data_IF_313886530107
#
_entry.id   IF_313886530107
#
_cell.length_a   1.000
_cell.length_b   1.000
_cell.length_c   1.000
_cell.angle_alpha   90.00
_cell.angle_beta   90.00
_cell.angle_gamma   90.00
#
_symmetry.space_group_name_H-M   'P 1'
#
loop_
_entity.id
_entity.type
_entity.pdbx_description
1 polymer ?
#
# COMPACT_ATOMS: atom_id res chain seq x y z
N UNK A 1 -17.80 14.33 -11.21
CA UNK A 1 -16.78 13.66 -11.42
C UNK A 1 -17.66 12.56 -12.57
N UNK A 2 -17.90 12.51 -13.89
CA UNK A 2 -18.55 10.74 -14.27
C UNK A 2 -17.37 9.69 -14.20
N UNK A 3 -18.04 8.65 -13.29
CA UNK A 3 -17.26 7.53 -13.08
C UNK A 3 -17.19 6.49 -14.34
N UNK A 4 -15.53 6.85 -14.67
CA UNK A 4 -15.19 5.76 -15.72
C UNK A 4 -14.74 4.51 -15.22
N UNK A 5 -15.93 3.22 -15.77
CA UNK A 5 -15.86 2.01 -15.07
C UNK A 5 -14.48 1.12 -15.60
N UNK A 6 -14.21 1.92 -17.22
CA UNK A 6 -13.00 1.40 -17.61
C UNK A 6 -11.57 1.27 -16.77
N UNK A 7 -11.55 2.37 -16.74
CA UNK A 7 -10.48 3.43 -15.68
C UNK A 7 -10.42 2.61 -14.45
N UNK A 8 -11.45 2.44 -13.52
CA UNK A 8 -11.54 1.71 -12.68
C UNK A 8 -11.21 0.35 -12.19
N UNK A 9 -11.30 -0.18 -13.51
CA UNK A 9 -11.22 -1.81 -13.48
C UNK A 9 -10.08 -2.05 -13.66
N UNK A 10 -8.95 -1.36 -14.49
CA UNK A 10 -7.49 -1.71 -15.10
C UNK A 10 -7.14 -1.00 -13.70
N UNK A 11 -7.14 0.29 -12.71
CA UNK A 11 -6.82 0.68 -11.62
C UNK A 11 -6.89 -0.50 -10.51
N UNK A 12 -7.95 -1.60 -10.48
CA UNK A 12 -8.49 -2.50 -9.29
C UNK A 12 -7.43 -3.53 -9.86
N UNK A 13 -7.13 -3.90 -11.41
CA UNK A 13 -6.02 -4.70 -11.69
C UNK A 13 -4.92 -4.27 -10.92
N UNK A 14 -4.27 -3.12 -11.63
CA UNK A 14 -2.57 -2.96 -11.24
C UNK A 14 -2.95 -3.08 -9.63
N UNK A 15 -3.95 -2.74 -8.95
CA UNK A 15 -3.56 -2.72 -7.55
C UNK A 15 -3.94 -4.26 -6.80
N UNK A 16 -4.24 -5.04 -7.43
CA UNK A 16 -4.48 -6.73 -7.34
C UNK A 16 -2.81 -6.91 -7.46
N UNK A 17 -2.18 -6.73 -8.36
CA UNK A 17 -1.09 -7.58 -9.12
C UNK A 17 0.18 -6.83 -8.31
N UNK A 18 -0.11 -5.30 -8.03
CA UNK A 18 1.13 -5.04 -7.17
C UNK A 18 1.14 -5.35 -5.54
N UNK A 19 -0.43 -5.60 -4.92
CA UNK A 19 -0.10 -6.04 -4.09
C UNK A 19 -0.22 -7.66 -3.97
N UNK A 20 -0.10 -8.69 -4.82
CA UNK A 20 0.37 -9.73 -4.80
C UNK A 20 2.19 -9.47 -4.75
N UNK A 21 2.40 -8.55 -5.81
CA UNK A 21 3.82 -8.38 -5.84
C UNK A 21 4.79 -8.31 -4.57
N UNK A 22 4.01 -7.09 -3.65
CA UNK A 22 4.51 -6.50 -2.89
C UNK A 22 5.04 -7.90 -1.64
N UNK A 23 3.81 -8.04 -1.56
CA UNK A 23 3.55 -9.78 -0.23
C UNK A 23 4.90 -10.84 -0.97
N UNK A 24 4.90 -11.11 -2.18
CA UNK A 24 5.65 -12.44 -2.63
C UNK A 24 7.07 -11.53 -2.15
N UNK A 25 7.53 -10.54 -2.75
CA UNK A 25 8.77 -9.67 -2.48
C UNK A 25 9.04 -9.89 -0.77
N UNK A 26 8.09 -9.47 -0.23
CA UNK A 26 8.17 -8.99 1.34
C UNK A 26 8.89 -10.37 1.81
N UNK A 27 8.03 -11.73 1.51
CA UNK A 27 7.94 -12.61 1.83
C UNK A 27 9.00 -13.79 1.49
N UNK A 28 9.84 -13.31 0.21
CA UNK A 28 11.35 -13.71 -0.24
C UNK A 28 12.08 -12.83 0.58
N UNK A 29 11.93 -11.97 0.80
CA UNK A 29 12.76 -11.45 1.17
C UNK A 29 13.36 -11.47 2.91
N UNK A 30 12.29 -11.55 3.44
CA UNK A 30 11.86 -12.26 5.17
C UNK A 30 12.54 -13.78 4.97
N UNK A 31 12.46 -14.59 4.12
CA UNK A 31 12.57 -16.08 4.06
C UNK A 31 14.21 -16.22 3.85
N UNK A 32 14.89 -15.23 2.51
CA UNK A 32 16.17 -14.92 3.25
C UNK A 32 17.20 -14.13 4.31
N UNK A 33 16.28 -13.83 5.47
CA UNK A 33 16.78 -13.41 6.51
C UNK A 33 16.42 -14.66 7.41
N UNK A 34 15.91 -15.63 7.05
CA UNK A 34 15.37 -17.00 7.71
C UNK A 34 14.34 -16.62 9.03
N UNK A 35 13.58 -15.61 8.45
CA UNK A 35 12.08 -15.34 9.21
C UNK A 35 10.63 -15.80 8.09
N UNK A 36 9.64 -15.48 8.84
CA UNK A 36 8.86 -15.65 8.53
C UNK A 36 7.16 -14.68 8.51
N UNK A 37 6.81 -14.22 7.60
CA UNK A 37 5.71 -13.20 7.56
C UNK A 37 4.80 -13.20 9.21
N UNK A 38 4.28 -14.41 8.91
CA UNK A 38 3.28 -14.55 10.57
C UNK A 38 3.99 -14.32 11.72
N UNK A 39 5.29 -15.27 11.87
CA UNK A 39 6.27 -15.01 12.99
C UNK A 39 6.44 -13.24 12.85
N UNK A 40 6.95 -12.55 12.29
CA UNK A 40 7.39 -11.12 12.67
C UNK A 40 6.20 -10.33 12.91
N UNK A 41 5.09 -10.59 12.17
CA UNK A 41 4.17 -10.34 12.32
C UNK A 41 3.53 -10.18 13.68
N UNK A 42 4.14 -11.40 14.70
CA UNK A 42 3.71 -11.68 16.06
C UNK A 42 4.59 -10.80 16.58
N UNK A 43 6.08 -10.80 16.37
CA UNK A 43 6.60 -10.34 17.50
C UNK A 43 6.99 -8.82 17.32
N UNK A 44 6.54 -7.97 16.39
CA UNK A 44 6.20 -6.83 16.26
C UNK A 44 4.39 -6.35 16.84
N UNK A 45 4.01 -7.04 16.78
CA UNK A 45 2.64 -6.67 17.04
C UNK A 45 2.36 -5.30 17.71
N UNK A 46 3.53 -4.90 18.56
CA UNK A 46 3.36 -3.45 19.71
C UNK A 46 3.97 -2.85 18.95
N UNK A 47 4.69 -2.98 18.04
CA UNK A 47 5.64 -1.38 17.57
C UNK A 47 4.91 -1.41 16.40
N UNK A 48 4.61 -0.02 16.19
CA UNK A 48 4.04 1.35 14.69
C UNK A 48 5.17 1.76 14.25
N UNK A 49 5.15 1.41 13.14
CA UNK A 49 5.49 2.68 11.78
C UNK A 49 4.93 3.66 12.30
N UNK A 50 3.78 4.03 12.69
CA UNK A 50 3.24 5.00 12.55
C UNK A 50 3.21 6.35 11.06
N UNK A 51 3.22 5.57 10.10
CA UNK A 51 3.15 6.67 9.29
C UNK A 51 2.09 7.29 9.28
N UNK A 52 1.76 8.80 8.58
CA UNK A 52 1.40 9.77 8.92
C UNK A 52 1.01 9.60 7.30
N UNK A 53 -0.55 8.73 6.72
CA UNK A 53 -1.08 8.96 5.59
C UNK A 53 -2.79 9.33 5.08
N UNK A 54 -3.54 9.55 4.60
CA UNK A 54 -5.03 9.62 4.61
C UNK A 54 -5.84 8.01 5.24
N UNK A 55 -5.15 7.18 4.54
CA UNK A 55 -5.57 5.72 5.23
C UNK A 55 -5.13 5.46 6.41
N UNK A 56 -4.33 6.03 7.38
CA UNK A 56 -4.06 5.55 8.54
C UNK A 56 -4.89 4.69 9.32
N UNK A 57 -6.24 5.51 9.15
CA UNK A 57 -7.63 4.91 10.27
C UNK A 57 -7.74 3.15 9.62
N UNK A 58 -7.46 3.29 8.45
CA UNK A 58 -7.91 2.08 7.63
C UNK A 58 -6.90 0.80 8.00
N UNK A 59 -5.87 1.12 7.70
CA UNK A 59 -4.93 0.47 8.21
C UNK A 59 -4.58 -0.42 9.32
N UNK A 60 -5.38 0.32 10.51
CA UNK A 60 -5.16 -0.30 11.81
C UNK A 60 -6.78 -1.52 12.17
N UNK A 61 -7.76 -1.15 10.87
CA UNK A 61 -8.74 -2.39 10.90
C UNK A 61 -8.00 -3.49 9.78
N UNK A 62 -6.93 -3.36 8.78
CA UNK A 62 -6.39 -4.72 8.31
C UNK A 62 -5.62 -5.74 8.82
N UNK A 63 -5.95 -6.89 8.57
CA UNK A 63 -5.64 -7.86 9.70
C UNK A 63 -5.05 -9.14 8.56
N UNK A 64 -4.24 -9.55 9.24
CA UNK A 64 -3.23 -10.51 8.74
C UNK A 64 -4.82 -12.06 8.79
N UNK A 65 -4.62 -13.14 8.14
CA UNK A 65 -5.46 -13.88 8.22
C UNK A 65 -4.01 -15.25 8.30
N UNK A 66 -4.18 -15.99 9.17
CA UNK A 66 -2.75 -16.79 9.28
C UNK A 66 -3.60 -18.28 8.20
N UNK A 67 -4.60 -18.50 8.23
CA UNK A 67 -5.29 -19.56 7.17
C UNK A 67 -5.14 -19.03 5.62
N UNK A 68 -4.85 -17.91 5.20
CA UNK A 68 -4.96 -17.66 3.97
C UNK A 68 -3.70 -17.18 3.41
N UNK A 69 -3.07 -16.80 4.55
CA UNK A 69 -1.54 -16.56 4.15
C UNK A 69 -1.86 -14.89 3.85
N UNK A 70 -2.65 -14.10 3.97
CA UNK A 70 -3.14 -12.79 3.42
C UNK A 70 -2.92 -12.04 4.54
N UNK A 71 -3.61 -10.32 4.11
CA UNK A 71 -4.74 -9.20 4.80
C UNK A 71 -5.62 -8.71 4.22
N UNK A 72 -6.57 -8.86 5.02
CA UNK A 72 -8.05 -8.78 4.75
C UNK A 72 -8.40 -7.40 5.39
N UNK A 73 -9.29 -6.59 4.35
CA UNK A 73 -10.24 -5.42 4.53
C UNK A 73 -11.31 -5.27 4.40
N UNK A 74 -12.15 -5.17 5.27
CA UNK A 74 -14.08 -4.84 4.94
C UNK A 74 -14.73 -3.71 5.50
N UNK A 75 -13.36 -2.83 5.78
CA UNK A 75 -14.32 -1.46 6.04
C UNK A 75 -15.45 -0.58 4.68
N UNK A 76 -15.91 0.57 4.85
CA UNK A 76 -16.66 1.20 4.64
C UNK A 76 -15.76 1.83 3.33
N UNK A 77 -17.04 1.82 2.05
CA UNK A 77 -16.11 2.80 0.80
C UNK A 77 -17.05 3.81 0.82
N UNK A 78 -16.90 5.42 0.07
CA UNK A 78 -17.99 6.50 0.27
C UNK A 78 -17.84 6.47 -1.44
N UNK A 79 -17.27 7.96 -1.93
CA UNK A 79 -17.75 8.21 -3.35
C UNK A 79 -16.19 8.14 -3.96
N UNK A 80 -16.29 8.03 -5.11
CA UNK A 80 -15.24 8.69 -6.33
C UNK A 80 -14.39 9.90 -5.34
N UNK A 81 -15.43 10.81 -5.36
CA UNK A 81 -14.76 11.93 -4.93
C UNK A 81 -14.01 12.16 -3.89
N UNK A 82 -14.27 11.39 -2.86
CA UNK A 82 -13.90 11.19 -1.76
C UNK A 82 -12.45 10.11 -1.05
N UNK A 83 -12.98 8.90 -2.53
CA UNK A 83 -11.61 8.40 -1.83
C UNK A 83 -10.60 8.23 -2.80
N UNK A 84 -10.87 8.61 -3.75
CA UNK A 84 -9.25 9.15 -4.77
C UNK A 84 -8.37 9.95 -4.21
N UNK A 85 -8.74 10.77 -3.33
CA UNK A 85 -7.82 11.93 -3.31
C UNK A 85 -7.34 10.94 -2.03
N UNK A 86 -7.29 10.43 -1.04
CA UNK A 86 -6.88 9.76 -0.26
C UNK A 86 -6.49 8.49 -0.74
N UNK A 87 -6.42 7.93 -1.56
CA UNK A 87 -5.95 6.88 -2.30
C UNK A 87 -4.20 7.43 -3.23
N UNK A 88 -4.62 8.41 -3.69
CA UNK A 88 -3.82 9.67 -4.13
C UNK A 88 -2.72 9.74 -3.55
N UNK A 89 -3.29 10.55 -2.50
CA UNK A 89 -2.05 10.96 -1.48
C UNK A 89 -1.71 9.84 -0.82
N UNK A 90 -2.01 8.53 -0.27
CA UNK A 90 -1.29 7.42 0.30
C UNK A 90 -0.23 6.92 -0.35
N UNK A 91 -0.29 6.95 -1.87
CA UNK A 91 0.15 6.41 -2.66
C UNK A 91 1.91 7.12 -2.37
N UNK A 92 1.86 8.58 -2.94
CA UNK A 92 2.58 8.99 -2.38
C UNK A 92 3.69 9.57 -1.16
N UNK A 93 2.96 9.02 -0.40
CA UNK A 93 3.51 9.27 0.90
C UNK A 93 3.92 7.58 1.00
N UNK A 94 3.71 7.05 0.62
CA UNK A 94 4.53 5.47 0.19
C UNK A 94 5.36 5.54 -0.54
N UNK A 95 5.99 6.07 -1.68
CA UNK A 95 6.35 6.49 -2.84
C UNK A 95 7.63 7.14 -1.97
N UNK A 96 7.26 8.03 -0.95
CA UNK A 96 8.58 9.10 -0.56
C UNK A 96 9.21 8.12 0.81
N UNK A 97 8.26 7.32 1.62
CA UNK A 97 9.03 6.71 2.44
C UNK A 97 9.45 5.95 2.05
N UNK A 98 10.03 5.33 0.92
CA UNK A 98 10.87 4.48 0.57
C UNK A 98 12.08 4.88 -0.20
N UNK A 99 12.00 6.47 -0.64
CA UNK A 99 12.98 7.37 -0.62
C UNK A 99 13.97 7.34 0.21
N UNK A 100 13.39 7.88 1.61
CA UNK A 100 13.60 7.96 3.33
C UNK A 100 14.31 7.02 3.60
N UNK A 101 13.64 6.14 3.55
CA UNK A 101 14.25 4.70 4.72
C UNK A 101 15.68 4.11 3.78
N UNK A 102 16.20 3.91 4.97
CA UNK A 102 17.68 3.36 4.85
C UNK A 102 17.54 2.28 4.79
N UNK A 103 17.52 1.24 3.23
CA UNK A 103 17.95 -0.01 3.26
C UNK A 103 19.06 -0.33 3.08
N UNK A 104 19.95 -1.30 3.20
CA UNK A 104 21.20 -1.79 3.09
C UNK A 104 21.10 -2.42 1.92
N UNK A 105 22.15 -2.43 0.79
CA UNK A 105 22.57 -2.84 -0.59
C UNK A 105 21.74 -3.68 -0.97
N UNK A 106 21.83 -4.79 -0.63
CA UNK A 106 21.42 -6.26 -1.19
C UNK A 106 19.58 -5.92 -0.90
N UNK A 107 19.49 -5.80 0.71
CA UNK A 107 18.03 -5.85 0.64
C UNK A 107 17.24 -4.69 -0.54
N UNK A 108 17.25 -3.49 -0.94
CA UNK A 108 17.17 -3.04 -1.51
C UNK A 108 17.37 -2.60 -3.35
N UNK A 109 18.10 -3.52 -3.88
CA UNK A 109 18.22 -3.66 -5.00
C UNK A 109 17.66 -5.29 -5.72
N UNK A 110 17.66 -5.82 -4.13
CA UNK A 110 16.42 -7.54 -4.62
C UNK A 110 15.59 -7.50 -4.77
N UNK A 111 14.96 -6.41 -3.40
CA UNK A 111 13.69 -6.41 -3.24
C UNK A 111 12.85 -5.44 -3.13
N UNK A 112 12.96 -4.29 -2.85
CA UNK A 112 12.25 -2.99 -1.95
C UNK A 112 12.90 -2.23 -3.60
N UNK A 113 13.68 -1.92 -4.19
CA UNK A 113 13.25 -0.87 -5.73
C UNK A 113 12.02 -1.25 -6.43
N UNK A 114 11.65 -2.03 -6.71
CA UNK A 114 10.41 -2.50 -7.31
C UNK A 114 9.22 -1.47 -7.01
N UNK A 115 8.95 -1.57 -5.34
CA UNK A 115 8.18 -1.38 -4.70
C UNK A 115 7.87 0.30 -5.75
N UNK A 116 9.18 0.98 -5.79
CA UNK A 116 8.48 2.62 -6.19
C UNK A 116 7.84 2.34 -7.89
N UNK A 117 8.29 1.37 -8.65
CA UNK A 117 8.13 1.36 -9.61
C UNK A 117 6.74 0.92 -9.83
N UNK A 118 6.28 0.01 -8.61
CA UNK A 118 4.90 -0.66 -8.60
C UNK A 118 3.92 1.16 -8.02
N UNK A 119 4.23 2.04 -7.45
CA UNK A 119 3.65 3.08 -6.59
C UNK A 119 3.67 3.98 -7.93
N UNK A 120 4.60 4.14 -8.66
CA UNK A 120 4.37 5.33 -9.88
C UNK A 120 3.29 4.24 -10.94
N UNK A 121 3.16 3.53 -11.00
CA UNK A 121 2.04 2.97 -11.53
C UNK A 121 0.63 2.67 -11.50
N UNK A 122 0.28 2.33 -9.31
CA UNK A 122 -0.45 2.93 -9.09
C UNK A 122 -1.05 4.05 -9.40
N UNK A 123 0.22 4.99 -9.20
CA UNK A 123 -0.52 6.65 -9.11
C UNK A 123 -0.79 6.66 -10.53
N UNK A 124 -0.19 6.38 -11.72
CA UNK A 124 -0.81 6.97 -12.87
C UNK A 124 -2.26 6.10 -12.97
N UNK A 125 -2.74 4.91 -12.86
CA UNK A 125 -4.00 4.45 -12.99
C UNK A 125 -5.68 5.39 -11.86
N UNK A 126 -4.61 5.58 -10.69
CA UNK A 126 -5.22 6.09 -9.81
C UNK A 126 -5.66 7.89 -10.59
N UNK A 127 -4.66 8.66 -10.46
CA UNK A 127 -4.98 9.68 -11.60
C UNK A 127 -5.75 9.60 -12.49
N UNK A 128 -5.71 8.89 -13.88
CA UNK A 128 -6.93 8.35 -14.37
C UNK A 128 -7.84 8.16 -14.13
N UNK A 129 -8.43 7.57 -13.34
CA UNK A 129 -10.16 7.61 -11.95
C UNK A 129 -10.07 8.56 -11.98
N UNK A 130 -9.35 9.70 -11.27
CA UNK A 130 -9.60 10.92 -10.96
C UNK A 130 -9.81 11.78 -11.91
N UNK A 131 -9.65 11.24 -13.25
CA UNK A 131 -9.60 12.58 -14.19
C UNK A 131 -8.65 13.70 -14.24
N UNK A 132 -7.63 13.36 -13.66
CA UNK A 132 -6.32 14.19 -13.16
C UNK A 132 -4.96 13.49 -14.04
N UNK A 133 -4.34 14.73 -14.33
CA UNK A 133 -3.23 14.49 -14.98
C UNK A 133 -1.55 14.23 -14.23
N UNK A 134 -2.11 15.02 -12.81
CA UNK A 134 -0.91 15.62 -11.86
C UNK A 134 -1.80 15.14 -10.54
N UNK A 135 -0.57 14.77 -9.29
CA UNK A 135 -0.86 14.70 -8.03
C UNK A 135 -0.26 16.10 -7.30
N UNK A 136 -1.57 17.16 -6.89
CA UNK A 136 -1.03 18.34 -6.02
C UNK A 136 -0.96 18.07 -4.88
N UNK A 137 0.59 17.76 -4.19
CA UNK A 137 0.40 17.12 -2.91
C UNK A 137 2.06 17.31 -2.66
N UNK A 138 2.87 18.05 -1.77
CA UNK A 138 4.32 17.98 -1.01
C UNK A 138 4.15 16.67 -0.73
N UNK A 139 4.55 15.97 -1.24
CA UNK A 139 5.58 14.28 -0.87
C UNK A 139 6.12 14.45 0.41
N UNK A 140 5.61 14.30 1.21
CA UNK A 140 5.60 14.29 2.89
C UNK A 140 5.51 12.99 3.86
N UNK A 141 6.56 12.33 3.94
CA UNK A 141 6.09 11.30 4.72
C UNK A 141 7.07 11.18 5.97
N UNK A 142 5.63 11.15 6.53
CA UNK A 142 6.28 11.77 8.60
C UNK A 142 5.91 9.68 9.32
N UNK A 143 7.17 9.13 9.69
CA UNK A 143 6.94 7.89 10.19
C UNK A 143 7.32 7.93 11.70
N UNK A 144 7.72 6.98 12.35
CA UNK A 144 8.45 6.39 13.87
C UNK A 144 9.68 6.09 12.75
N UNK A 145 11.02 7.08 13.33
CA UNK A 145 12.26 6.37 12.56
C UNK A 145 12.94 5.25 13.82
N UNK A 146 12.32 5.53 14.83
CA UNK A 146 12.92 4.72 16.11
C UNK A 146 12.26 3.41 15.84
N UNK A 147 11.40 2.73 14.88
CA UNK A 147 10.49 1.55 14.73
C UNK A 147 12.12 0.36 14.52
N UNK A 148 11.86 -0.78 15.15
CA UNK A 148 12.86 -1.50 15.49
C UNK A 148 13.31 -2.15 14.40
N UNK A 149 12.75 -2.34 13.34
CA UNK A 149 12.80 -2.45 12.55
C UNK A 149 12.05 -1.76 10.77
N UNK A 150 12.52 -0.30 10.43
CA UNK A 150 11.65 0.22 10.00
C UNK A 150 11.06 -0.24 8.46
N UNK A 151 12.12 -1.44 7.75
CA UNK A 151 12.24 -1.62 6.63
C UNK A 151 11.18 -2.54 6.40
N UNK A 152 10.80 -3.72 7.31
CA UNK A 152 9.75 -4.30 7.71
C UNK A 152 8.43 -3.67 7.86
N UNK A 153 8.45 -2.71 9.36
CA UNK A 153 7.44 -1.89 8.77
C UNK A 153 6.61 -1.13 7.76
N UNK A 154 7.75 -0.82 7.12
CA UNK A 154 7.43 -0.06 5.48
C UNK A 154 6.66 -1.26 4.49
N UNK A 155 7.45 -2.53 4.24
CA UNK A 155 6.46 -3.38 3.69
C UNK A 155 5.59 -3.65 4.33
N UNK A 156 4.98 -3.90 5.49
CA UNK A 156 3.92 -4.41 5.80
C UNK A 156 2.73 -3.26 5.44
N UNK A 157 3.34 -1.66 6.08
CA UNK A 157 2.20 -0.76 6.07
C UNK A 157 1.63 -0.40 4.35
N UNK A 158 2.76 -1.03 3.62
CA UNK A 158 2.35 -1.23 2.18
C UNK A 158 1.60 -1.89 1.51
N UNK A 159 1.64 -3.60 2.29
CA UNK A 159 0.70 -4.07 1.48
C UNK A 159 -0.73 -3.51 2.54
N UNK A 160 -0.86 -3.30 3.82
CA UNK A 160 -2.27 -2.77 4.16
C UNK A 160 -2.56 -1.72 3.38
N UNK A 161 -1.89 -0.69 3.25
CA UNK A 161 -2.84 0.17 2.24
C UNK A 161 -3.28 -0.45 0.82
N UNK A 162 -2.31 -0.95 -0.16
CA UNK A 162 -2.48 -1.69 -1.12
C UNK A 162 -4.19 -2.83 -1.00
N UNK A 163 -4.08 -3.61 0.18
CA UNK A 163 -5.04 -4.43 0.64
C UNK A 163 -6.27 -3.10 0.62
N UNK A 164 -6.31 -1.80 1.20
CA UNK A 164 -7.26 -1.04 1.07
C UNK A 164 -7.83 -0.31 -0.27
N UNK A 165 -6.25 -0.08 -0.80
CA UNK A 165 -6.76 0.38 -2.31
C UNK A 165 -7.94 -0.39 -2.99
N UNK A 166 -7.37 -1.86 -2.96
CA UNK A 166 -7.98 -2.73 -4.15
C UNK A 166 -9.60 -3.02 -3.60
N UNK A 167 -10.09 -3.22 -1.79
CA UNK A 167 -11.18 -3.25 -1.44
C UNK A 167 -12.14 -2.16 -1.61
N UNK A 168 -11.18 -0.40 -1.68
CA UNK A 168 -12.04 0.77 -2.49
C UNK A 168 -12.22 0.46 -3.70
N UNK A 169 -11.28 -0.15 -4.80
CA UNK A 169 -11.54 0.10 -6.21
C UNK A 169 -12.75 -1.07 -6.03
N UNK A 170 -12.76 -2.38 -5.58
CA UNK A 170 -13.66 -2.83 -5.45
C UNK A 170 -15.31 -2.48 -5.62
N UNK A 171 -15.51 -2.10 -4.42
CA UNK A 171 -16.48 -1.36 -3.99
C UNK A 171 -17.36 -0.29 -5.04
N UNK A 172 -16.32 0.70 -5.55
CA UNK A 172 -16.72 1.77 -5.78
C UNK A 172 -17.32 1.19 -7.14
N UNK A 173 -16.74 -0.24 -7.97
CA UNK A 173 -16.99 0.02 -9.35
C UNK A 173 -18.62 -0.81 -8.99
N UNK A 174 -18.35 -1.65 -8.35
CA UNK A 174 -20.42 -2.29 -7.41
C UNK A 174 -21.37 -0.61 -6.98
N UNK A 175 -20.48 -0.27 -6.58
CA UNK A 175 -21.30 1.34 -6.72
C UNK A 175 -22.18 2.41 -7.45
N UNK A 176 -21.31 2.25 -9.25
CA UNK A 176 -21.54 2.48 -10.38
C UNK A 176 -21.62 1.74 -11.42
N UNK A 177 -21.52 0.47 -11.60
CA UNK A 177 -22.42 -0.62 -11.85
C UNK A 177 -24.01 -0.71 -11.92
#
# INVERSE_FOLDING_TARGET
>A
MTPNIEHLQVALEVAKNTREAVLCLTKEWLRNQNHTLPQDLHSYSLHSLALKHPLQSEVKEVKFQNQLGDFVYSGKVTTLQEEMPAIIESLLVLEHLYEIIVFDHQSWNCYFNNFVHFFHHNMHEALKVAGLNDACNPRNAEYNADHIWPMFGAAVETIKVLTIIEHKYEQLIKLYQ
#
